data_IF_987333381342
#
_entry.id   IF_987333381342
#
_cell.length_a   1.000
_cell.length_b   1.000
_cell.length_c   1.000
_cell.angle_alpha   90.00
_cell.angle_beta   90.00
_cell.angle_gamma   90.00
#
_symmetry.space_group_name_H-M   'P 1'
#
loop_
_entity.id
_entity.type
_entity.pdbx_description
1 polymer ?
#
# COMPACT_ATOMS: atom_id res chain seq x y z
N UNK A 1 12.92 -5.65 10.90
CA UNK A 1 12.24 -4.51 10.70
C UNK A 1 11.70 -4.40 9.02
N UNK A 2 10.32 -3.65 8.87
CA UNK A 2 9.26 -3.34 8.38
C UNK A 2 9.95 -1.87 7.49
N UNK A 3 10.21 -1.79 5.95
CA UNK A 3 10.35 -0.57 5.28
C UNK A 3 8.80 -0.52 4.25
N UNK A 4 8.38 0.51 4.17
CA UNK A 4 7.47 0.74 3.30
C UNK A 4 7.60 1.85 2.21
N UNK A 5 7.21 1.17 0.66
CA UNK A 5 7.64 2.30 -0.59
C UNK A 5 6.33 3.10 -1.17
N UNK A 6 5.25 2.91 -0.18
CA UNK A 6 3.71 3.49 -1.20
C UNK A 6 3.03 4.47 -0.18
N UNK A 7 3.67 4.96 0.52
CA UNK A 7 2.56 6.04 1.12
C UNK A 7 2.49 7.53 1.22
N UNK A 8 4.28 7.96 0.24
CA UNK A 8 4.44 9.00 -0.15
C UNK A 8 4.38 9.41 -1.74
N UNK A 9 4.83 8.39 -2.17
CA UNK A 9 4.94 8.20 -3.84
C UNK A 9 4.10 6.94 -3.97
N UNK A 10 4.86 6.42 -5.42
CA UNK A 10 4.77 5.30 -5.82
C UNK A 10 6.17 4.64 -6.66
N UNK A 11 7.11 4.13 -5.64
CA UNK A 11 8.34 3.74 -6.04
C UNK A 11 8.29 2.45 -7.16
N UNK A 12 7.88 1.39 -6.90
CA UNK A 12 7.69 0.90 -8.16
C UNK A 12 7.27 1.20 -9.41
N UNK A 13 6.34 2.03 -9.36
CA UNK A 13 5.52 2.38 -10.78
C UNK A 13 6.91 3.10 -11.61
N UNK A 14 7.22 4.39 -10.85
CA UNK A 14 8.50 5.58 -11.26
C UNK A 14 10.10 5.66 -10.92
N UNK A 15 10.01 4.41 -9.82
CA UNK A 15 11.55 4.92 -9.00
C UNK A 15 12.47 3.42 -8.77
N UNK A 16 11.40 2.18 -9.76
CA UNK A 16 12.21 1.09 -9.65
C UNK A 16 13.25 0.77 -9.81
N UNK A 17 14.48 1.75 -10.86
CA UNK A 17 15.78 2.15 -10.81
C UNK A 17 16.34 2.44 -9.87
N UNK A 18 16.01 3.52 -9.23
CA UNK A 18 16.38 3.90 -8.14
C UNK A 18 16.52 2.99 -6.84
N UNK A 19 14.94 2.45 -6.88
CA UNK A 19 15.19 1.44 -5.81
C UNK A 19 16.04 0.57 -5.69
N UNK A 20 16.69 -0.43 -7.23
CA UNK A 20 17.21 -1.38 -7.17
C UNK A 20 18.72 -0.81 -7.07
N UNK A 21 19.28 0.46 -7.40
CA UNK A 21 20.27 1.03 -7.66
C UNK A 21 20.54 0.90 -5.41
N UNK A 22 19.56 1.45 -4.99
CA UNK A 22 19.32 1.37 -3.35
C UNK A 22 19.86 -0.10 -2.86
N UNK A 23 19.42 -1.08 -3.31
CA UNK A 23 19.17 -2.00 -2.56
C UNK A 23 20.78 -2.75 -2.80
N UNK A 24 20.75 -2.67 -4.26
CA UNK A 24 22.67 -2.78 -4.16
C UNK A 24 23.20 -2.21 -3.81
N UNK A 25 23.36 -0.78 -3.12
CA UNK A 25 24.64 0.05 -2.28
C UNK A 25 24.11 -0.32 -0.82
N UNK A 26 22.96 -0.86 -0.31
CA UNK A 26 22.75 -1.71 0.80
C UNK A 26 22.26 -0.30 1.91
N UNK A 27 21.84 1.02 1.39
CA UNK A 27 21.09 2.39 2.12
C UNK A 27 20.16 2.89 1.46
N UNK A 28 19.52 3.64 1.98
CA UNK A 28 18.91 4.51 1.61
C UNK A 28 18.73 6.00 2.49
N UNK A 29 18.59 7.00 2.20
CA UNK A 29 18.81 8.48 2.58
C UNK A 29 17.42 8.65 2.72
N UNK A 30 16.58 9.27 4.07
CA UNK A 30 15.47 9.85 3.51
C UNK A 30 15.29 11.25 4.52
N UNK A 31 14.92 11.89 3.43
CA UNK A 31 14.63 13.62 4.05
C UNK A 31 13.17 13.95 4.87
N UNK A 32 13.55 14.30 5.75
CA UNK A 32 12.11 14.69 6.71
C UNK A 32 11.53 15.78 6.33
N UNK A 33 10.24 15.31 5.91
CA UNK A 33 9.33 16.11 5.10
C UNK A 33 9.15 17.62 6.28
N UNK A 34 9.11 17.63 7.33
CA UNK A 34 8.66 19.06 8.26
C UNK A 34 10.27 19.40 8.89
N UNK A 35 11.37 18.99 8.35
CA UNK A 35 12.55 19.47 9.02
C UNK A 35 13.59 19.24 7.35
N UNK A 36 13.79 19.56 6.57
CA UNK A 36 14.60 19.12 5.34
C UNK A 36 15.76 19.11 5.89
N UNK A 37 16.53 19.79 6.39
CA UNK A 37 17.74 19.31 7.48
C UNK A 37 18.34 18.03 8.15
N UNK A 38 17.15 17.52 8.62
CA UNK A 38 16.91 15.68 8.89
C UNK A 38 17.09 14.77 7.76
N UNK A 39 17.97 14.29 8.02
CA UNK A 39 17.99 13.02 6.95
C UNK A 39 18.12 11.78 7.66
N UNK A 40 17.46 10.86 7.71
CA UNK A 40 17.80 9.17 8.23
C UNK A 40 18.04 8.59 7.43
N UNK A 41 19.25 7.86 7.69
CA UNK A 41 19.36 7.00 6.79
C UNK A 41 19.19 5.26 7.05
N UNK A 42 18.89 4.23 6.46
CA UNK A 42 18.29 3.40 6.85
C UNK A 42 18.71 2.22 5.71
N UNK A 43 19.87 0.95 6.22
CA UNK A 43 19.83 0.12 5.63
C UNK A 43 19.08 -0.32 4.75
N UNK A 44 19.44 -1.21 4.18
CA UNK A 44 19.06 -1.72 3.26
C UNK A 44 19.48 -3.52 3.18
N UNK A 45 19.57 -4.38 4.58
CA UNK A 45 20.08 -5.18 4.00
C UNK A 45 18.87 -6.48 4.91
N UNK A 46 19.42 -7.60 4.41
CA UNK A 46 18.23 -8.86 4.66
C UNK A 46 18.50 -8.82 6.30
N UNK A 47 19.63 -9.23 6.86
CA UNK A 47 19.88 -9.33 7.93
C UNK A 47 19.02 -8.28 9.33
N UNK A 48 18.28 -7.10 8.53
CA UNK A 48 17.78 -5.78 9.50
C UNK A 48 16.37 -5.52 8.56
N UNK A 49 16.46 -6.24 7.51
CA UNK A 49 15.42 -5.65 7.31
C UNK A 49 14.24 -6.88 6.54
N UNK A 50 13.39 -7.20 7.40
CA UNK A 50 12.54 -8.31 7.16
C UNK A 50 11.36 -8.76 6.34
N UNK A 51 10.53 -7.21 6.13
CA UNK A 51 9.95 -7.10 5.00
C UNK A 51 10.05 -5.97 4.65
N UNK A 52 9.85 -5.67 3.10
CA UNK A 52 9.60 -4.52 2.17
C UNK A 52 7.96 -4.48 2.13
N UNK A 53 7.19 -3.90 2.48
CA UNK A 53 6.00 -2.95 2.04
C UNK A 53 5.66 -2.64 0.83
N UNK A 54 4.80 -3.08 -0.08
CA UNK A 54 4.81 -2.15 -1.36
C UNK A 54 3.45 -1.87 -1.92
N UNK A 55 2.86 -0.62 -2.02
CA UNK A 55 1.70 -0.12 -2.38
C UNK A 55 1.91 0.73 -3.35
N UNK A 56 1.66 0.16 -4.81
CA UNK A 56 2.12 0.50 -6.14
C UNK A 56 0.57 0.61 -6.80
N UNK A 57 -0.12 1.28 -7.88
CA UNK A 57 -0.73 1.31 -8.93
C UNK A 57 -0.14 0.72 -10.38
N UNK A 58 1.07 0.33 -10.35
CA UNK A 58 1.65 -0.12 -11.31
C UNK A 58 3.24 -1.08 -11.47
N UNK A 59 3.14 -2.03 -10.71
CA UNK A 59 4.16 -3.37 -10.39
C UNK A 59 4.80 -3.01 -11.74
N UNK A 60 4.88 -3.07 -12.77
CA UNK A 60 5.85 -3.47 -14.24
C UNK A 60 7.38 -3.31 -14.37
N UNK A 61 7.34 -2.05 -13.60
CA UNK A 61 8.30 -1.63 -13.56
C UNK A 61 9.58 -2.15 -13.14
N UNK A 62 9.30 -3.10 -11.81
CA UNK A 62 9.74 -3.63 -11.00
C UNK A 62 9.74 -4.85 -11.52
N UNK A 63 9.42 -5.72 -12.18
CA UNK A 63 9.89 -7.00 -12.54
C UNK A 63 10.92 -7.41 -13.24
N UNK A 64 11.83 -6.62 -13.80
CA UNK A 64 13.36 -6.61 -13.85
C UNK A 64 14.03 -6.62 -12.87
N UNK A 65 13.29 -6.27 -11.67
CA UNK A 65 14.27 -6.06 -10.76
C UNK A 65 13.88 -6.88 -9.79
N UNK A 66 13.14 -7.83 -9.61
CA UNK A 66 12.60 -8.49 -8.60
C UNK A 66 13.66 -9.60 -7.96
N UNK A 67 14.76 -10.03 -8.74
CA UNK A 67 15.53 -11.12 -8.29
C UNK A 67 16.31 -10.25 -7.05
N UNK A 68 16.68 -8.72 -7.17
CA UNK A 68 17.34 -8.26 -6.10
C UNK A 68 16.46 -8.45 -4.68
N UNK A 69 14.97 -8.59 -4.44
CA UNK A 69 14.11 -8.94 -3.48
C UNK A 69 14.29 -10.23 -2.83
N UNK A 70 15.08 -11.59 -3.00
CA UNK A 70 14.71 -12.94 -2.88
C UNK A 70 15.45 -13.06 -1.70
N UNK A 71 15.94 -12.62 -0.83
CA UNK A 71 16.07 -12.54 0.19
C UNK A 71 15.65 -11.69 1.07
N UNK A 72 14.44 -10.99 0.56
CA UNK A 72 13.70 -9.74 1.38
C UNK A 72 12.12 -10.40 1.90
N UNK A 73 11.60 -10.57 2.57
CA UNK A 73 10.45 -10.84 2.63
C UNK A 73 9.17 -9.35 2.46
N UNK A 74 8.56 -9.77 1.60
CA UNK A 74 7.55 -8.95 0.65
C UNK A 74 5.90 -9.15 1.12
N UNK A 75 5.74 -7.77 0.85
CA UNK A 75 4.22 -8.15 1.05
C UNK A 75 3.55 -6.54 -0.01
N UNK A 76 2.65 -7.02 -1.37
CA UNK A 76 2.29 -5.91 -2.22
C UNK A 76 1.01 -5.55 -1.58
N UNK A 77 0.71 -4.62 -2.10
CA UNK A 77 -0.52 -4.09 -2.31
C UNK A 77 -0.25 -3.33 -4.18
N UNK A 78 -1.55 -3.75 -4.88
CA UNK A 78 -1.70 -3.44 -6.10
C UNK A 78 -3.36 -2.27 -6.34
N UNK A 79 -3.52 -1.63 -6.19
CA UNK A 79 -4.36 -0.65 -6.37
C UNK A 79 -5.52 -0.10 -7.46
N UNK A 80 -6.04 -0.95 -7.87
CA UNK A 80 -6.90 -0.94 -9.42
C UNK A 80 -7.98 -0.71 -9.43
N UNK A 81 -8.28 0.55 -9.23
CA UNK A 81 -9.86 1.34 -9.44
C UNK A 81 -10.47 1.38 -10.51
N UNK A 82 -11.74 1.58 -10.54
CA UNK A 82 -12.49 1.80 -11.90
C UNK A 82 -12.60 3.22 -12.38
N UNK A 83 -11.78 4.05 -12.08
CA UNK A 83 -11.62 5.27 -12.57
C UNK A 83 -11.13 5.61 -13.71
N UNK A 84 -11.13 6.36 -15.12
CA UNK A 84 -10.77 6.86 -15.89
C UNK A 84 -9.68 7.61 -16.07
N UNK A 85 -8.90 8.55 -16.90
CA UNK A 85 -8.22 9.39 -17.21
C UNK A 85 -8.52 10.64 -16.77
N UNK A 86 -9.97 10.75 -16.34
CA UNK A 86 -10.62 11.84 -15.79
C UNK A 86 -10.03 12.30 -14.65
N UNK A 87 -10.12 11.03 -13.91
CA UNK A 87 -9.47 10.90 -12.59
C UNK A 87 -7.95 10.39 -12.04
N UNK A 88 -7.62 9.96 -13.01
CA UNK A 88 -6.10 8.75 -12.94
C UNK A 88 -5.65 9.01 -14.23
N UNK A 89 -5.18 10.30 -14.62
CA UNK A 89 -4.46 10.61 -16.01
C UNK A 89 -3.36 9.72 -16.54
N UNK A 90 -3.07 9.15 -15.56
CA UNK A 90 -1.54 8.58 -15.66
C UNK A 90 -1.51 7.11 -15.22
N UNK A 91 -2.26 6.57 -14.86
CA UNK A 91 -2.64 5.23 -14.47
C UNK A 91 -2.72 4.72 -15.73
N UNK A 92 -2.08 3.67 -16.08
CA UNK A 92 -1.67 2.33 -17.09
C UNK A 92 -3.47 1.97 -17.15
N UNK A 93 -3.53 1.23 -18.64
CA UNK A 93 -4.92 0.35 -19.10
C UNK A 93 -4.88 -0.33 -17.56
N UNK A 94 -6.28 -0.78 -17.55
CA UNK A 94 -7.08 -1.56 -16.35
C UNK A 94 -6.40 -2.91 -16.71
N UNK A 95 -6.65 -3.72 -18.01
CA UNK A 95 -6.68 -4.87 -17.92
C UNK A 95 -5.27 -4.93 -17.95
N UNK A 96 -4.00 -4.50 -18.86
CA UNK A 96 -3.16 -4.58 -18.45
C UNK A 96 -2.29 -4.54 -17.31
N UNK A 97 -2.94 -3.72 -15.77
CA UNK A 97 -2.98 -3.80 -14.59
C UNK A 97 -3.57 -5.19 -14.31
N UNK A 98 -4.48 -5.79 -14.37
CA UNK A 98 -5.15 -7.24 -13.84
C UNK A 98 -4.05 -8.16 -14.28
N UNK A 99 -3.55 -7.81 -15.77
CA UNK A 99 -2.62 -9.21 -16.42
C UNK A 99 -0.88 -9.50 -15.16
N UNK A 100 -0.42 -7.55 -14.76
CA UNK A 100 1.04 -7.19 -14.38
C UNK A 100 0.25 -7.45 -13.04
N UNK A 101 -1.00 -7.71 -12.40
CA UNK A 101 -1.45 -8.04 -11.03
C UNK A 101 -1.58 -9.79 -10.88
N UNK A 102 -1.68 -9.96 -11.98
CA UNK A 102 -1.90 -11.46 -11.94
C UNK A 102 -0.43 -12.24 -11.91
N UNK A 103 0.03 -11.71 -12.72
CA UNK A 103 2.05 -11.81 -12.80
C UNK A 103 2.77 -11.75 -11.93
N UNK A 104 2.21 -10.89 -10.72
CA UNK A 104 3.02 -10.76 -9.69
C UNK A 104 2.47 -11.35 -8.56
N UNK A 105 1.60 -11.84 -8.74
CA UNK A 105 0.58 -12.95 -7.99
C UNK A 105 1.61 -14.41 -7.70
N UNK A 106 1.60 -14.42 -9.23
CA UNK A 106 2.74 -15.71 -9.69
C UNK A 106 3.98 -15.77 -9.05
N UNK A 107 4.28 -14.33 -8.84
CA UNK A 107 5.87 -14.39 -8.40
C UNK A 107 6.39 -14.45 -6.90
N UNK A 108 4.97 -13.90 -6.33
CA UNK A 108 5.30 -13.29 -4.57
C UNK A 108 4.23 -14.51 -4.09
N UNK A 109 3.46 -15.07 -4.69
CA UNK A 109 2.82 -16.07 -3.77
C UNK A 109 1.04 -15.17 -3.56
N UNK A 110 0.28 -15.80 -3.02
CA UNK A 110 -0.82 -15.35 -2.89
C UNK A 110 -0.99 -14.87 -1.19
N UNK A 111 0.07 -14.94 -0.45
CA UNK A 111 -0.21 -14.36 0.95
C UNK A 111 0.70 -13.22 0.81
N UNK A 112 1.14 -12.88 -0.39
CA UNK A 112 2.37 -11.63 -0.25
C UNK A 112 1.23 -10.85 -1.06
N UNK A 113 0.21 -10.89 -1.45
CA UNK A 113 -0.68 -9.68 -2.70
C UNK A 113 -1.70 -9.37 -2.03
N UNK A 114 -2.12 -8.10 -1.81
CA UNK A 114 -3.63 -7.48 -1.92
C UNK A 114 -3.95 -6.57 -2.98
N UNK A 115 -5.16 -6.54 -3.34
CA UNK A 115 -5.76 -5.70 -4.31
C UNK A 115 -6.11 -4.57 -3.19
N UNK A 116 -5.92 -3.21 -3.65
CA UNK A 116 -6.77 -2.16 -3.37
C UNK A 116 -7.97 -1.62 -4.52
N UNK A 117 -9.11 -1.22 -3.89
CA UNK A 117 -9.94 -0.83 -4.37
C UNK A 117 -10.33 0.39 -3.89
N UNK A 118 -9.39 1.16 -3.83
CA UNK A 118 -9.12 2.75 -2.94
C UNK A 118 -8.52 3.62 -3.28
N UNK A 119 -9.57 5.30 -3.45
CA UNK A 119 -10.58 5.55 -2.40
C UNK A 119 -11.80 5.15 -3.76
N UNK A 120 -13.19 5.01 -2.78
CA UNK A 120 -14.25 4.87 -3.35
C UNK A 120 -15.01 6.30 -3.51
N UNK A 121 -14.69 6.96 -4.18
CA UNK A 121 -16.13 7.92 -3.88
C UNK A 121 -17.33 8.35 -5.15
N UNK A 122 -18.44 9.05 -4.49
CA UNK A 122 -19.58 8.61 -5.19
C UNK A 122 -19.95 9.78 -6.35
N UNK A 123 -20.27 10.05 -7.66
CA UNK A 123 -20.97 10.89 -8.61
C UNK A 123 -21.47 10.66 -9.70
N UNK A 124 -21.99 11.60 -10.33
CA UNK A 124 -22.84 11.18 -11.51
C UNK A 124 -22.35 10.32 -12.49
N UNK A 125 -21.17 10.16 -12.85
CA UNK A 125 -20.23 9.00 -13.89
C UNK A 125 -20.06 8.13 -12.94
N UNK A 126 -19.95 8.08 -11.66
CA UNK A 126 -19.45 6.74 -10.55
C UNK A 126 -20.32 6.31 -9.60
N UNK A 127 -21.51 6.26 -9.90
CA UNK A 127 -22.16 5.43 -9.17
C UNK A 127 -22.50 4.42 -8.22
N UNK A 128 -22.68 4.84 -7.52
CA UNK A 128 -23.09 3.18 -6.62
C UNK A 128 -22.94 1.71 -7.23
N UNK A 129 -24.14 1.97 -7.99
CA UNK A 129 -23.80 0.93 -9.51
C UNK A 129 -22.99 0.55 -10.20
N UNK A 130 -22.31 1.84 -10.19
CA UNK A 130 -21.08 1.55 -11.40
C UNK A 130 -20.05 0.91 -10.78
N UNK A 131 -19.78 1.49 -9.39
CA UNK A 131 -19.05 0.80 -8.06
C UNK A 131 -19.38 -0.92 -8.06
N UNK A 132 -20.60 -1.18 -7.81
CA UNK A 132 -20.36 -2.74 -7.95
C UNK A 132 -20.30 -3.65 -9.19
N UNK A 133 -20.78 -2.93 -10.23
CA UNK A 133 -20.21 -3.82 -11.53
C UNK A 133 -18.64 -3.70 -11.74
N UNK A 134 -18.13 -2.34 -11.14
CA UNK A 134 -16.42 -2.84 -11.59
C UNK A 134 -15.71 -3.92 -10.57
N UNK A 135 -16.08 -3.68 -9.12
CA UNK A 135 -16.00 -4.48 -7.95
C UNK A 135 -16.21 -5.79 -8.74
N UNK A 136 -17.48 -6.21 -8.63
CA UNK A 136 -17.30 -7.48 -9.84
C UNK A 136 -16.50 -8.01 -10.80
N UNK A 137 -16.08 -7.39 -11.61
CA UNK A 137 -15.37 -7.65 -12.79
C UNK A 137 -13.82 -7.57 -12.62
N UNK A 138 -13.32 -6.76 -11.53
CA UNK A 138 -12.10 -6.88 -11.28
C UNK A 138 -11.96 -8.05 -10.65
N UNK A 139 -13.02 -8.53 -9.46
CA UNK A 139 -12.86 -9.50 -8.96
C UNK A 139 -12.69 -10.42 -9.07
N UNK A 140 -13.82 -11.12 -10.24
CA UNK A 140 -13.70 -11.91 -11.28
C UNK A 140 -12.77 -12.36 -11.86
N UNK A 141 -11.83 -11.00 -12.24
CA UNK A 141 -10.71 -11.00 -13.05
C UNK A 141 -9.80 -11.54 -11.71
N UNK A 142 -9.14 -11.41 -10.54
CA UNK A 142 -8.72 -11.55 -9.89
C UNK A 142 -9.11 -12.55 -8.88
N UNK A 143 -9.64 -13.81 -9.17
CA UNK A 143 -10.44 -15.06 -8.58
C UNK A 143 -8.95 -15.78 -8.38
N UNK A 144 -8.32 -16.63 -7.55
CA UNK A 144 -7.41 -17.06 -6.94
C UNK A 144 -6.23 -16.54 -7.32
N UNK A 145 -5.94 -14.96 -7.35
CA UNK A 145 -5.01 -14.31 -7.23
C UNK A 145 -4.38 -13.33 -5.93
N UNK A 146 -5.35 -13.36 -5.40
CA UNK A 146 -5.47 -12.66 -3.84
C UNK A 146 -6.63 -13.38 -3.03
N UNK A 147 -6.36 -13.06 -1.63
CA UNK A 147 -7.75 -13.71 -1.11
C UNK A 147 -7.59 -12.44 -0.08
N UNK A 148 -7.29 -11.40 -0.42
CA UNK A 148 -7.38 -9.72 0.08
C UNK A 148 -8.18 -8.31 -1.18
N UNK A 149 -9.49 -8.05 -0.52
CA UNK A 149 -9.81 -6.76 -1.18
C UNK A 149 -9.57 -5.85 -0.22
N UNK A 150 -8.60 -4.46 -0.25
CA UNK A 150 -8.98 -3.58 0.24
C UNK A 150 -9.85 -2.10 -0.22
N UNK A 151 -10.83 -1.87 0.93
CA UNK A 151 -11.44 -0.70 0.12
C UNK A 151 -11.35 0.54 1.50
N UNK A 152 -11.28 1.94 0.82
CA UNK A 152 -11.69 2.87 1.78
C UNK A 152 -12.71 3.88 1.17
N UNK A 153 -13.10 4.38 1.66
CA UNK A 153 -13.66 5.85 0.68
C UNK A 153 -13.22 6.79 0.82
N UNK A 154 -13.23 8.00 -0.02
CA UNK A 154 -12.11 9.32 -0.29
C UNK A 154 -12.23 10.41 1.07
N UNK A 155 -11.44 10.55 1.49
CA UNK A 155 -10.81 11.40 2.54
C UNK A 155 -10.93 13.16 2.08
N UNK A 156 -11.49 13.92 2.30
CA UNK A 156 -11.60 15.59 1.57
C UNK A 156 -10.45 16.13 2.25
N UNK A 157 -9.30 15.72 2.48
CA UNK A 157 -7.84 16.40 2.86
C UNK A 157 -7.75 17.53 2.26
N UNK A 158 -7.17 18.64 2.55
CA UNK A 158 -7.04 20.19 1.87
C UNK A 158 -6.44 19.92 0.73
N UNK A 159 -5.66 18.74 0.22
CA UNK A 159 -5.03 18.80 -1.36
C UNK A 159 -5.78 18.11 -2.35
N UNK A 160 -6.88 17.14 -1.27
CA UNK A 160 -8.17 16.18 -2.29
C UNK A 160 -9.26 17.40 -2.27
N UNK A 161 -9.58 18.15 -2.08
CA UNK A 161 -10.15 19.53 -2.12
C UNK A 161 -9.84 20.77 -3.64
N UNK A 162 -8.99 20.75 -3.16
CA UNK A 162 -7.93 21.79 -3.90
C UNK A 162 -7.87 21.33 -5.41
N UNK A 163 -7.38 19.73 -5.36
CA UNK A 163 -7.64 19.36 -6.91
C UNK A 163 -8.52 18.60 -7.06
N UNK A 164 -8.97 17.90 -6.62
CA UNK A 164 -10.49 17.70 -6.88
C UNK A 164 -12.06 18.17 -6.51
N UNK A 165 -12.22 19.18 -6.50
CA UNK A 165 -13.43 20.09 -6.26
C UNK A 165 -14.51 20.07 -5.81
N UNK A 166 -15.25 19.08 -7.36
CA UNK A 166 -16.26 18.23 -7.11
C UNK A 166 -16.61 17.16 -6.62
N UNK A 167 -15.81 16.47 -6.12
CA UNK A 167 -15.59 15.68 -5.07
C UNK A 167 -16.67 15.65 -3.38
N UNK A 168 -17.05 14.64 -3.37
CA UNK A 168 -18.09 14.73 -1.95
C UNK A 168 -17.92 14.08 -1.29
N UNK A 169 -18.17 14.19 -0.39
CA UNK A 169 -18.25 12.94 1.12
C UNK A 169 -18.95 12.24 0.83
N UNK A 170 -18.78 10.73 0.64
CA UNK A 170 -19.79 9.83 0.81
C UNK A 170 -20.38 9.16 2.00
N UNK A 171 -21.55 9.59 2.22
CA UNK A 171 -22.75 9.67 3.12
C UNK A 171 -22.37 7.79 4.13
N UNK A 172 -22.47 8.01 5.00
CA UNK A 172 -22.49 6.37 6.16
C UNK A 172 -23.69 6.17 5.17
N UNK A 173 -24.47 6.05 5.20
CA UNK A 173 -26.02 5.33 4.43
C UNK A 173 -25.26 4.45 3.16
N UNK A 174 -24.66 5.60 2.27
CA UNK A 174 -23.91 4.59 1.10
C UNK A 174 -22.84 4.03 1.57
N UNK A 175 -22.09 4.47 2.39
CA UNK A 175 -20.84 4.02 3.15
C UNK A 175 -21.36 2.36 3.46
N UNK A 176 -22.48 2.16 4.03
CA UNK A 176 -22.79 0.59 4.51
C UNK A 176 -23.80 -0.10 3.09
N UNK A 177 -24.36 0.75 2.01
CA UNK A 177 -24.70 -0.09 1.22
C UNK A 177 -24.11 -0.46 0.26
N UNK A 178 -22.92 0.50 0.22
CA UNK A 178 -22.12 -0.14 -0.95
C UNK A 178 -21.22 -1.14 -0.53
N UNK A 179 -20.82 -1.19 1.04
CA UNK A 179 -19.62 -1.94 1.26
C UNK A 179 -20.28 -3.36 1.79
N UNK A 180 -21.76 -3.31 1.98
CA UNK A 180 -22.11 -4.67 2.36
C UNK A 180 -22.47 -5.67 0.76
N UNK A 181 -22.68 -4.96 -0.22
CA UNK A 181 -22.70 -5.60 -1.56
C UNK A 181 -20.92 -5.82 -1.97
N UNK A 182 -19.94 -4.62 -1.73
CA UNK A 182 -18.78 -5.27 -2.07
C UNK A 182 -18.37 -6.73 -1.05
N UNK A 183 -18.71 -6.77 -0.29
CA UNK A 183 -18.25 -7.56 1.11
C UNK A 183 -19.15 -8.99 0.31
N UNK A 184 -19.86 -8.99 0.14
CA UNK A 184 -20.66 -10.05 -0.64
C UNK A 184 -20.06 -10.50 -1.80
N UNK A 185 -20.03 -9.70 -2.99
CA UNK A 185 -19.21 -10.08 -4.46
C UNK A 185 -17.67 -10.50 -3.84
N UNK A 186 -16.98 -9.94 -3.13
CA UNK A 186 -15.43 -10.24 -2.54
C UNK A 186 -15.22 -11.64 -2.11
N UNK A 187 -16.22 -12.17 -1.35
CA UNK A 187 -16.69 -13.19 -0.58
C UNK A 187 -16.67 -14.25 -1.85
N UNK A 188 -17.63 -14.21 -3.01
CA UNK A 188 -18.04 -15.38 -4.11
C UNK A 188 -16.70 -15.27 -5.09
N UNK A 189 -15.88 -14.29 -4.61
CA UNK A 189 -14.84 -14.72 -5.39
C UNK A 189 -13.46 -14.83 -4.25
N UNK A 190 -13.72 -15.62 -3.49
CA UNK A 190 -12.85 -16.12 -2.54
C UNK A 190 -11.81 -14.81 -1.25
N UNK A 191 -12.13 -13.70 -1.52
CA UNK A 191 -11.53 -12.53 -1.11
C UNK A 191 -12.35 -11.87 0.52
N UNK A 192 -11.22 -11.33 0.85
CA UNK A 192 -11.60 -10.76 2.36
C UNK A 192 -11.74 -9.50 1.84
N UNK A 193 -12.52 -8.84 2.28
CA UNK A 193 -13.00 -6.90 2.67
C UNK A 193 -12.63 -6.79 3.88
N UNK A 194 -11.39 -5.82 3.34
CA UNK A 194 -10.24 -4.80 4.42
C UNK A 194 -10.86 -3.70 4.30
N UNK A 195 -11.60 -3.02 5.29
CA UNK A 195 -12.08 -1.69 5.44
C UNK A 195 -10.74 -0.92 5.75
N UNK A 196 -9.77 -0.01 5.04
CA UNK A 196 -8.86 0.80 5.06
C UNK A 196 -9.34 2.01 6.14
N UNK A 197 -8.84 2.45 7.61
CA UNK A 197 -9.84 3.24 8.70
C UNK A 197 -11.00 4.17 8.25
N UNK A 198 -12.07 2.81 8.41
CA UNK A 198 -13.62 3.12 7.99
C UNK A 198 -14.17 2.60 9.36
N UNK A 199 -13.33 2.51 10.24
CA UNK A 199 -13.94 1.89 11.83
C UNK A 199 -14.81 0.54 11.40
N UNK A 200 -15.44 0.02 12.61
CA UNK A 200 -15.63 -0.89 12.45
C UNK A 200 -17.29 -1.53 11.93
N UNK A 201 -17.43 -0.54 11.08
CA UNK A 201 -19.15 -0.53 11.01
C UNK A 201 -19.69 -2.27 9.57
N UNK A 202 -18.83 -2.28 9.28
CA UNK A 202 -18.44 -3.46 8.32
C UNK A 202 -18.22 -5.18 8.71
N UNK A 203 -17.71 -4.63 10.17
CA UNK A 203 -17.61 -6.27 10.17
C UNK A 203 -19.05 -7.49 11.08
N UNK A 204 -20.29 -6.71 10.82
CA UNK A 204 -21.72 -7.61 11.10
C UNK A 204 -21.36 -8.11 9.25
N UNK A 205 -21.28 -7.40 8.40
CA UNK A 205 -21.60 -7.80 7.45
C UNK A 205 -19.85 -8.63 6.62
N UNK A 206 -19.59 -9.46 7.73
CA UNK A 206 -18.12 -10.30 7.48
C UNK A 206 -16.88 -9.33 6.56
N UNK A 207 -16.11 -8.05 7.07
CA UNK A 207 -15.47 -7.37 6.57
C UNK A 207 -14.52 -7.45 8.09
N UNK A 208 -12.93 -7.87 7.42
CA UNK A 208 -12.07 -7.74 8.71
C UNK A 208 -11.75 -6.02 8.92
N UNK A 209 -12.24 -6.01 9.90
CA UNK A 209 -11.83 -4.53 10.37
C UNK A 209 -10.46 -4.53 10.98
N UNK A 210 -9.75 -5.39 11.75
CA UNK A 210 -8.70 -5.00 12.24
C UNK A 210 -7.55 -4.71 11.82
N UNK A 211 -7.40 -3.82 10.61
CA UNK A 211 -6.94 -2.86 9.88
C UNK A 211 -5.95 -3.41 8.15
N UNK A 212 -5.78 -2.97 7.58
CA UNK A 212 -5.46 -3.70 6.25
C UNK A 212 -4.14 -4.23 6.25
N UNK A 213 -3.26 -3.99 6.72
CA UNK A 213 -1.94 -4.16 6.92
C UNK A 213 -1.10 -4.17 8.35
N UNK A 214 -1.63 -5.48 8.76
CA UNK A 214 -1.24 -5.80 10.20
C UNK A 214 0.47 -6.56 9.95
N UNK A 215 0.93 -6.94 11.17
CA UNK A 215 2.03 -7.60 11.49
C UNK A 215 1.50 -8.54 11.07
N UNK A 216 0.25 -9.83 11.07
CA UNK A 216 -0.12 -10.93 11.40
C UNK A 216 -0.02 -11.08 9.22
N UNK A 217 -0.66 -10.13 9.00
CA UNK A 217 0.05 -10.37 7.11
C UNK A 217 1.22 -10.84 6.72
N UNK A 218 1.91 -9.25 6.93
CA UNK A 218 3.36 -9.82 6.99
C UNK A 218 4.26 -10.91 7.55
N UNK A 219 3.72 -11.33 8.65
CA UNK A 219 4.02 -13.02 8.89
C UNK A 219 2.99 -13.93 8.19
N UNK A 220 2.21 -13.89 8.19
CA UNK A 220 1.82 -15.06 6.31
C UNK A 220 2.33 -14.64 5.81
N UNK A 221 2.67 -13.69 4.89
CA UNK A 221 3.76 -13.80 3.80
C UNK A 221 4.97 -13.76 4.25
N UNK A 222 5.65 -14.14 4.74
CA UNK A 222 7.44 -14.66 5.35
C UNK A 222 7.08 -16.10 5.81
N UNK A 223 6.30 -16.44 6.55
CA UNK A 223 5.80 -17.61 7.08
C UNK A 223 7.09 -17.54 8.46
N UNK A 224 6.90 -16.51 9.02
CA UNK A 224 7.81 -16.24 10.22
C UNK A 224 7.07 -15.39 10.81
N UNK A 225 6.94 -15.73 12.28
CA UNK A 225 6.81 -14.85 13.46
C UNK A 225 7.69 -13.23 13.80
N UNK A 226 7.10 -12.06 13.96
CA UNK A 226 7.60 -11.08 14.06
C UNK A 226 7.60 -10.44 15.60
N UNK A 227 8.66 -9.83 15.99
CA UNK A 227 8.37 -9.21 17.35
C UNK A 227 8.73 -8.03 17.43
N UNK A 228 7.50 -7.41 16.17
CA UNK A 228 7.52 -5.82 16.05
C UNK A 228 7.02 -5.55 17.09
N UNK A 229 8.14 -3.83 17.49
CA UNK A 229 7.20 -2.95 18.79
C UNK A 229 5.95 -2.62 18.20
N UNK A 230 5.50 -2.24 19.59
CA UNK A 230 4.03 -1.34 19.12
C UNK A 230 4.10 -0.26 18.77
N UNK A 231 3.25 0.38 18.16
CA UNK A 231 3.16 1.45 16.98
C UNK A 231 1.23 1.51 16.91
N UNK A 232 1.31 3.55 17.19
CA UNK A 232 0.18 3.38 17.06
C UNK A 232 -0.27 3.73 15.05
N UNK A 233 -1.67 3.48 14.82
CA UNK A 233 -1.65 3.97 13.65
C UNK A 233 -1.65 5.24 13.55
N UNK A 234 -1.51 5.53 11.89
CA UNK A 234 -1.27 6.74 11.17
C UNK A 234 -2.17 7.62 11.48
N UNK A 235 -3.37 7.40 12.00
CA UNK A 235 -4.92 7.95 12.11
C UNK A 235 -5.14 7.37 12.99
N UNK A 236 -6.99 7.45 13.43
CA UNK A 236 -7.71 7.32 15.15
C UNK A 236 -8.32 6.15 14.74
N UNK A 237 -8.30 6.07 13.58
CA UNK A 237 -9.06 4.68 13.09
C UNK A 237 -8.22 3.64 12.14
N UNK A 238 -7.05 3.81 12.02
CA UNK A 238 -5.99 3.40 11.52
C UNK A 238 -5.37 2.29 12.29
N UNK A 239 -5.42 0.92 11.99
CA UNK A 239 -5.04 -0.52 13.15
C UNK A 239 -3.61 -0.78 12.36
N UNK A 240 -3.30 -0.02 11.04
CA UNK A 240 -2.38 -0.47 9.99
C UNK A 240 -0.75 -0.26 11.06
N UNK A 241 0.16 -1.34 10.82
CA UNK A 241 1.49 -1.91 11.13
C UNK A 241 2.00 -0.63 10.38
N UNK A 242 1.80 0.32 9.98
CA UNK A 242 2.42 1.56 8.56
C UNK A 242 4.17 1.90 9.36
N UNK A 243 5.64 1.61 9.22
CA UNK A 243 6.38 1.45 9.40
C UNK A 243 7.31 2.65 8.81
N UNK A 244 8.81 2.59 8.25
CA UNK A 244 9.33 3.68 7.49
C UNK A 244 8.29 3.52 6.43
N UNK A 245 8.26 5.01 5.99
CA UNK A 245 8.21 4.87 4.36
C UNK A 245 9.42 5.58 3.45
N UNK A 246 9.75 5.39 2.50
CA UNK A 246 11.29 5.41 2.22
C UNK A 246 10.82 6.80 0.94
N UNK A 247 9.32 6.75 0.64
CA UNK A 247 9.16 7.66 -0.64
C UNK A 247 9.18 9.46 0.33
N UNK A 248 9.23 9.94 -1.19
CA UNK A 248 8.72 11.62 -0.78
C UNK A 248 7.87 11.80 -1.58
N UNK A 249 6.98 13.10 -0.44
CA UNK A 249 6.09 13.85 -1.61
C UNK A 249 5.96 14.71 -2.50
N UNK A 250 4.98 15.03 -3.64
CA UNK A 250 5.05 15.60 -5.07
C UNK A 250 5.58 14.83 -5.35
N UNK A 251 6.14 13.90 -5.67
CA UNK A 251 6.64 12.84 -6.40
C UNK A 251 5.91 11.74 -7.12
N UNK A 252 5.01 11.63 -7.15
CA UNK A 252 4.23 10.05 -7.63
C UNK A 252 3.66 10.58 -9.11
N UNK A 253 4.00 10.66 -9.64
CA UNK A 253 3.59 11.03 -11.69
C UNK A 253 2.49 10.21 -12.26
N UNK A 254 1.39 9.47 -11.52
CA UNK A 254 0.40 9.19 -11.51
C UNK A 254 -0.87 10.41 -11.33
N UNK A 255 -0.67 11.58 -10.94
CA UNK A 255 -1.35 12.69 -10.44
C UNK A 255 -3.13 12.26 -10.28
N UNK A 256 -3.62 11.39 -9.33
CA UNK A 256 -4.73 11.34 -9.36
C UNK A 256 -5.34 12.18 -8.40
N UNK A 257 -6.38 12.57 -9.17
CA UNK A 257 -7.00 13.54 -8.40
C UNK A 257 -7.33 13.74 -6.91
N UNK A 258 -7.39 12.57 -6.64
CA UNK A 258 -7.69 12.10 -4.92
C UNK A 258 -6.42 12.54 -3.79
N UNK A 259 -5.16 11.90 -4.92
CA UNK A 259 -4.28 12.22 -3.69
C UNK A 259 -3.80 13.07 -2.66
N UNK A 260 -3.57 12.28 -1.66
CA UNK A 260 -3.40 13.51 -0.70
C UNK A 260 -1.87 13.53 -0.49
N UNK A 261 -0.88 12.94 -1.25
CA UNK A 261 0.40 13.07 -1.28
C UNK A 261 0.72 14.02 -1.63
N UNK A 262 0.09 14.36 -3.39
CA UNK A 262 0.80 15.38 -4.53
C UNK A 262 -0.17 16.62 -3.87
N UNK A 263 0.36 18.04 -4.00
CA UNK A 263 0.08 19.06 -4.32
C UNK A 263 -0.64 19.59 -5.36
N UNK A 264 0.08 19.18 -6.36
CA UNK A 264 -0.24 19.42 -7.91
C UNK A 264 1.11 19.31 -8.58
N UNK A 265 0.41 19.19 -10.16
CA UNK A 265 1.33 18.65 -10.96
C UNK A 265 2.40 19.24 -11.35
N UNK A 266 2.50 20.96 -11.18
CA UNK A 266 3.95 21.63 -11.07
C UNK A 266 4.60 21.03 -9.93
N UNK A 267 4.62 20.74 -8.63
CA UNK A 267 5.04 20.71 -7.88
C UNK A 267 5.92 19.26 -7.99
N UNK A 268 5.03 18.05 -8.77
CA UNK A 268 5.61 16.65 -9.19
C UNK A 268 6.26 16.91 -9.77
N UNK A 269 6.18 17.75 -11.27
CA UNK A 269 7.20 18.06 -12.27
C UNK A 269 8.40 19.04 -11.63
N UNK A 270 8.36 19.63 -11.07
CA UNK A 270 9.41 20.48 -10.10
C UNK A 270 10.49 19.06 -9.68
N UNK A 271 9.64 18.45 -8.80
CA UNK A 271 10.74 16.73 -8.00
C UNK A 271 11.27 16.41 -8.73
N UNK A 272 10.47 15.66 -10.26
CA UNK A 272 10.82 14.76 -10.75
C UNK A 272 12.52 15.06 -11.20
N UNK A 273 12.60 16.24 -11.23
CA UNK A 273 13.65 17.02 -12.31
C UNK A 273 14.79 17.10 -11.04
N UNK A 274 14.71 16.95 -10.01
CA UNK A 274 15.41 16.69 -9.05
C UNK A 274 16.05 15.39 -9.20
N UNK A 275 15.18 14.40 -9.66
CA UNK A 275 15.60 12.82 -9.19
C UNK A 275 16.79 12.59 -10.17
N UNK A 276 17.86 11.73 -9.63
CA UNK A 276 18.57 10.91 -10.01
C UNK A 276 18.53 9.54 -9.45
N UNK A 277 18.42 8.55 -10.66
CA UNK A 277 18.26 6.71 -10.01
C UNK A 277 19.76 6.54 -9.22
N UNK A 278 20.73 7.75 -9.58
CA UNK A 278 22.20 6.68 -8.53
C UNK A 278 21.99 8.10 -6.81
N UNK A 279 21.55 8.80 -6.63
CA UNK A 279 21.25 9.48 -5.42
C UNK A 279 20.77 8.68 -4.13
N UNK A 280 21.44 8.85 -3.37
CA UNK A 280 20.80 7.83 -2.06
C UNK A 280 19.48 7.97 -1.40
N UNK A 281 19.06 9.77 -2.41
CA UNK A 281 17.79 9.97 -2.23
C UNK A 281 16.82 9.99 -3.08
N UNK A 282 15.80 9.47 -2.74
CA UNK A 282 14.66 10.02 -4.00
C UNK A 282 14.86 10.76 -4.78
N UNK A 283 14.55 12.04 -3.77
CA UNK A 283 15.04 13.61 -4.50
C UNK A 283 15.87 14.17 -4.11
N UNK A 284 16.72 14.83 -5.00
CA UNK A 284 18.14 15.64 -4.88
C UNK A 284 19.07 15.16 -4.28
N UNK A 285 20.22 15.35 -3.42
CA UNK A 285 21.14 14.78 -2.97
C UNK A 285 21.53 15.67 -1.67
N UNK A 286 22.56 15.42 -0.99
CA UNK A 286 22.87 16.18 0.38
C UNK A 286 22.99 17.27 -0.19
N UNK A 287 23.33 18.37 1.18
CA UNK A 287 23.10 19.52 0.69
C UNK A 287 23.66 19.85 2.73
N UNK A 288 24.62 21.10 2.23
CA UNK A 288 24.81 21.50 3.19
C UNK A 288 23.95 21.87 4.62
N UNK A 289 24.66 21.61 6.06
CA UNK A 289 23.64 21.86 6.84
C UNK A 289 22.64 20.35 7.09
N UNK A 290 23.07 19.25 6.10
CA UNK A 290 22.18 18.36 6.40
C UNK A 290 23.00 17.48 7.93
N UNK A 291 22.05 17.43 8.77
CA UNK A 291 22.34 16.17 10.42
C UNK A 291 21.53 14.83 9.64
N UNK A 292 22.68 13.89 9.83
CA UNK A 292 22.68 12.71 9.09
C UNK A 292 22.57 11.58 10.38
N UNK A 293 21.41 11.02 10.79
CA UNK A 293 21.03 10.11 11.75
C UNK A 293 21.03 8.95 10.97
N UNK A 294 21.88 7.87 11.49
CA UNK A 294 21.69 6.35 11.03
C UNK A 294 21.05 5.78 12.08
N UNK A 295 19.98 4.95 11.19
CA UNK A 295 18.94 4.45 12.34
C UNK A 295 18.96 3.32 12.46
N UNK A 296 19.02 3.55 13.65
CA UNK A 296 19.22 2.16 14.47
C UNK A 296 17.97 1.15 14.63
N UNK A 297 19.03 0.02 13.52
CA UNK A 297 17.89 -1.16 12.86
C UNK A 297 18.13 -2.90 13.20
N UNK A 298 16.69 -3.76 13.60
CA UNK A 298 17.39 -4.97 13.72
C UNK A 298 16.30 -5.98 13.33
N UNK A 299 16.69 -7.06 12.89
CA UNK A 299 15.69 -8.25 12.42
C UNK A 299 14.40 -8.20 13.61
N UNK A 300 13.20 -8.26 13.40
CA UNK A 300 12.08 -8.26 14.58
C UNK A 300 11.92 -10.06 13.83
N UNK A 301 12.74 -10.89 13.41
CA UNK A 301 11.93 -12.02 12.96
C UNK A 301 12.41 -13.14 14.53
N UNK A 302 11.01 -13.83 14.82
CA UNK A 302 11.38 -14.27 16.00
C UNK A 302 11.93 -15.69 15.90
N UNK A 303 13.09 -16.06 16.35
CA UNK A 303 13.66 -17.05 16.46
C UNK A 303 12.86 -18.48 17.04
N UNK A 304 12.21 -18.04 17.55
CA UNK A 304 11.53 -19.61 17.94
C UNK A 304 10.39 -20.40 17.30
N UNK A 305 11.00 -21.38 16.82
CA UNK A 305 9.93 -22.21 15.87
C UNK A 305 8.52 -22.80 16.86
N UNK A 306 7.35 -21.53 16.53
CA UNK A 306 6.61 -21.75 16.28
C UNK A 306 5.49 -22.64 15.70
N UNK A 307 5.04 -23.48 16.20
CA UNK A 307 3.97 -24.35 15.13
C UNK A 307 2.63 -23.74 15.05
N UNK A 308 2.42 -23.62 13.91
CA UNK A 308 1.37 -22.95 13.54
C UNK A 308 0.27 -23.99 13.43
N UNK A 309 -0.82 -24.07 14.33
CA UNK A 309 -1.45 -24.96 14.79
C UNK A 309 -2.75 -23.95 14.03
N UNK A 310 -3.61 -24.08 12.84
CA UNK A 310 -4.70 -23.73 12.50
C UNK A 310 -5.57 -24.61 12.89
N UNK A 311 -6.54 -23.71 13.79
CA UNK A 311 -8.08 -24.24 14.64
C UNK A 311 -7.27 -25.18 15.40
N UNK A 312 -6.91 -24.76 16.76
CA UNK A 312 -7.25 -24.89 18.21
C UNK A 312 -9.03 -24.83 18.53
N UNK A 313 -9.01 -26.24 18.27
CA UNK A 313 -10.64 -26.95 18.81
C UNK A 313 -11.23 -25.87 20.10
N UNK A 314 -11.65 -25.17 20.04
CA UNK A 314 -12.36 -24.99 21.49
C UNK A 314 -13.01 -26.11 22.18
N UNK A 315 -12.17 -26.36 23.10
CA UNK A 315 -12.93 -27.65 23.72
C UNK A 315 -13.78 -27.48 24.59
N UNK A 316 -15.13 -27.03 24.69
CA UNK A 316 -16.24 -26.90 25.50
C UNK A 316 -16.58 -28.05 26.51
N UNK A 317 -15.65 -27.23 27.68
CA UNK A 317 -15.79 -27.70 29.05
C UNK A 317 -17.04 -27.77 29.20
N UNK A 318 -17.48 -29.12 29.26
CA UNK A 318 -19.08 -29.94 30.00
C UNK A 318 -18.32 -29.44 31.68
N UNK A 319 -18.98 -28.64 32.39
CA UNK A 319 -19.87 -28.86 33.43
C UNK A 319 -20.87 -27.77 33.80
#
# INVERSE_FOLDING_TARGET
>A
MIINTGQRTDIPAFYAEWFANRLKEGFVCVRNPYNPNQVSRYRLDPSVVDVIGFCTKNPAPMFPHMKLLKDYGQYWFVTITPYGRDIEPNVPDKHRLLDDFKRLSDIVGLNSIGWRYDPIFVSERYTMDYHVRAFEQISSALDGYTETAVISFIDLYPKVRRNFPEAREVTKEQRLTLGKELIRIASDHGMTVKPCAEGDELAPFGADCGGCMRISDYEKAIGKWLNAPKRKGARTECACYLACDIGAYNTCKHLCRYCYANAGSGNVLTQSRLHDPRSPFLIGNYMDGDKIHDVSQKSWIDGQTRIHCPDAIKVVGTE
#
